data_IF_477109763943
#
_entry.id   IF_477109763943
#
_cell.length_a   1.000
_cell.length_b   1.000
_cell.length_c   1.000
_cell.angle_alpha   90.00
_cell.angle_beta   90.00
_cell.angle_gamma   90.00
#
_symmetry.space_group_name_H-M   'P 1'
#
loop_
_entity.id
_entity.type
_entity.pdbx_description
1 polymer ?
#
# COMPACT_ATOMS: atom_id res chain seq x y z
N UNK A 1 -12.01 -20.28 -22.94
CA UNK A 1 -10.58 -20.50 -22.08
C UNK A 1 -11.02 -19.47 -20.95
N UNK A 2 -10.55 -19.77 -19.92
CA UNK A 2 -10.74 -18.60 -18.70
C UNK A 2 -9.46 -17.77 -18.89
N UNK A 3 -9.97 -16.62 -18.79
CA UNK A 3 -9.41 -15.17 -19.17
C UNK A 3 -8.30 -15.38 -17.87
N UNK A 4 -6.79 -15.36 -18.19
CA UNK A 4 -5.82 -15.36 -16.96
C UNK A 4 -6.14 -14.24 -16.47
N UNK A 5 -5.84 -14.31 -14.86
CA UNK A 5 -6.30 -12.93 -13.88
C UNK A 5 -5.22 -12.51 -13.85
N UNK A 6 -5.24 -10.96 -14.23
CA UNK A 6 -3.91 -10.15 -14.53
C UNK A 6 -3.40 -9.83 -13.32
N UNK A 7 -1.99 -9.77 -13.32
CA UNK A 7 -1.01 -9.77 -12.03
C UNK A 7 -0.19 -8.49 -12.28
N UNK A 8 -0.06 -7.39 -11.66
CA UNK A 8 0.71 -6.51 -11.54
C UNK A 8 2.22 -6.18 -11.11
N UNK A 9 3.20 -5.77 -11.29
CA UNK A 9 4.55 -5.57 -10.60
C UNK A 9 4.75 -4.01 -10.33
N UNK A 10 5.37 -3.43 -9.57
CA UNK A 10 5.67 -2.14 -9.45
C UNK A 10 5.90 -1.30 -10.78
N UNK A 11 6.38 -2.14 -11.65
CA UNK A 11 6.77 -2.16 -12.95
C UNK A 11 5.83 -1.65 -13.74
N UNK A 12 5.31 -2.18 -13.87
CA UNK A 12 3.77 -2.09 -14.78
C UNK A 12 3.21 -0.99 -14.29
N UNK A 13 2.91 -0.78 -13.07
CA UNK A 13 2.27 0.46 -12.80
C UNK A 13 3.23 2.18 -12.95
N UNK A 14 4.23 2.10 -13.16
CA UNK A 14 4.79 3.18 -13.24
C UNK A 14 5.32 3.54 -14.32
N UNK A 15 5.36 2.60 -15.56
CA UNK A 15 6.18 2.54 -16.86
C UNK A 15 7.11 2.10 -17.08
N UNK A 16 7.82 1.77 -18.14
CA UNK A 16 9.01 1.12 -18.25
C UNK A 16 10.27 1.98 -17.54
N UNK A 17 10.00 3.36 -17.95
CA UNK A 17 11.56 4.54 -17.39
C UNK A 17 11.70 4.49 -16.14
N UNK A 18 10.78 3.68 -15.25
CA UNK A 18 10.76 3.27 -13.71
C UNK A 18 10.70 2.55 -12.84
N UNK A 19 11.39 1.64 -13.72
CA UNK A 19 11.15 -0.27 -13.85
C UNK A 19 12.07 -0.82 -12.40
N UNK A 20 13.15 0.24 -12.18
CA UNK A 20 14.14 -0.11 -11.18
C UNK A 20 13.55 -0.04 -9.90
N UNK A 21 12.47 0.81 -9.44
CA UNK A 21 11.79 1.53 -8.32
C UNK A 21 11.15 0.38 -7.51
N UNK A 22 12.22 0.12 -6.29
CA UNK A 22 11.29 -1.24 -5.06
C UNK A 22 10.15 -0.57 -4.51
N UNK A 23 10.30 0.81 -4.31
CA UNK A 23 8.76 1.69 -3.51
C UNK A 23 7.90 2.64 -4.34
N UNK A 24 7.06 2.68 -3.82
CA UNK A 24 6.09 3.72 -4.55
C UNK A 24 5.51 4.32 -3.59
N UNK A 25 5.27 6.50 -3.81
CA UNK A 25 4.51 6.56 -2.56
C UNK A 25 3.78 7.92 -2.90
N UNK A 26 2.57 7.85 -3.17
CA UNK A 26 1.69 8.56 -3.55
C UNK A 26 0.24 8.59 -3.26
N UNK A 27 -0.24 9.67 -3.81
CA UNK A 27 -1.45 10.41 -3.24
C UNK A 27 -2.74 9.38 -3.62
N UNK A 28 -3.78 8.55 -3.02
CA UNK A 28 -4.54 7.49 -3.21
C UNK A 28 -5.27 8.37 -4.64
N UNK A 29 -6.01 9.50 -4.87
CA UNK A 29 -6.53 9.97 -5.95
C UNK A 29 -5.37 10.02 -7.10
N UNK A 30 -4.18 10.49 -7.08
CA UNK A 30 -3.63 10.56 -8.09
C UNK A 30 -2.95 8.92 -8.77
N UNK A 31 -3.13 7.99 -8.18
CA UNK A 31 -2.74 6.54 -8.57
C UNK A 31 -4.81 6.33 -9.54
N UNK A 32 -5.62 6.55 -8.58
CA UNK A 32 -6.45 6.07 -8.90
C UNK A 32 -6.87 6.60 -10.32
N UNK A 33 -6.79 8.26 -10.72
CA UNK A 33 -6.99 8.52 -11.73
C UNK A 33 -5.95 8.29 -12.80
N UNK A 34 -4.87 8.01 -12.66
CA UNK A 34 -3.40 6.81 -13.61
C UNK A 34 -3.89 5.96 -14.03
N UNK A 35 -4.87 5.18 -13.37
CA UNK A 35 -4.81 3.74 -13.58
C UNK A 35 -6.43 3.16 -13.32
N UNK A 36 -7.42 3.74 -14.07
CA UNK A 36 -8.56 3.72 -13.93
C UNK A 36 -8.71 2.60 -14.69
N UNK A 37 -8.33 1.63 -14.88
CA UNK A 37 -8.15 0.41 -16.40
C UNK A 37 -7.71 -1.21 -15.40
N UNK A 38 -7.39 -0.76 -14.12
CA UNK A 38 -7.03 -1.61 -12.91
C UNK A 38 -8.08 -1.81 -11.65
N UNK A 39 -9.56 -1.19 -12.32
CA UNK A 39 -10.45 -1.78 -11.35
C UNK A 39 -11.66 -2.74 -11.12
N UNK A 40 -10.60 -3.68 -12.28
CA UNK A 40 -11.53 -5.03 -12.17
C UNK A 40 -10.78 -6.31 -11.47
N UNK A 41 -10.99 -7.53 -11.16
CA UNK A 41 -10.01 -8.23 -10.35
C UNK A 41 -8.83 -8.69 -10.90
N UNK A 42 -8.02 -8.22 -10.02
CA UNK A 42 -6.30 -8.15 -10.23
C UNK A 42 -5.87 -8.85 -8.79
N UNK A 43 -4.39 -8.75 -9.60
CA UNK A 43 -3.37 -9.29 -8.33
C UNK A 43 -1.80 -8.63 -8.20
N UNK A 44 -1.18 -8.19 -7.00
CA UNK A 44 -0.10 -7.44 -7.88
C UNK A 44 1.53 -8.83 -6.81
N UNK A 45 2.42 -8.52 -7.25
CA UNK A 45 3.57 -9.29 -6.91
C UNK A 45 4.27 -8.30 -5.33
N UNK A 46 3.90 -7.34 -5.32
CA UNK A 46 4.45 -6.38 -4.26
C UNK A 46 3.42 -6.31 -3.20
N UNK A 47 3.42 -5.84 -1.93
CA UNK A 47 2.78 -5.57 -0.63
C UNK A 47 2.43 -3.81 -1.24
N UNK A 48 1.15 -3.76 -0.34
CA UNK A 48 0.27 -2.87 -0.46
C UNK A 48 -0.24 -2.15 0.33
N UNK A 49 0.05 -0.97 1.08
CA UNK A 49 -0.77 -0.20 2.15
C UNK A 49 -1.63 1.17 1.53
N UNK A 50 -2.74 0.91 2.03
CA UNK A 50 -3.59 1.94 1.93
C UNK A 50 -4.07 2.34 2.73
N UNK A 51 -3.74 3.88 3.48
CA UNK A 51 -4.66 5.28 4.36
C UNK A 51 -5.57 6.04 3.76
N UNK A 52 -6.61 5.89 4.52
CA UNK A 52 -7.84 6.58 3.67
C UNK A 52 -8.13 7.70 4.62
N UNK A 53 -8.00 8.61 4.18
CA UNK A 53 -8.65 9.90 4.85
C UNK A 53 -9.52 10.91 4.43
N UNK A 54 -10.14 10.43 3.02
CA UNK A 54 -11.62 10.44 2.41
C UNK A 54 -11.53 9.14 2.15
N UNK A 55 -12.97 8.76 1.86
CA UNK A 55 -13.56 7.39 1.77
C UNK A 55 -14.78 7.47 1.45
N UNK A 56 -15.17 5.85 0.74
CA UNK A 56 -16.72 5.39 0.21
C UNK A 56 -16.42 4.56 -0.73
N UNK A 57 -17.25 3.88 -0.74
CA UNK A 57 -17.16 2.80 -1.89
C UNK A 57 -16.99 1.88 -1.03
N UNK A 58 -16.89 0.61 -1.98
CA UNK A 58 -16.13 -0.91 -1.93
C UNK A 58 -14.82 -1.52 -1.88
N UNK A 59 -14.19 -1.82 -1.31
CA UNK A 59 -13.22 -2.96 -1.65
C UNK A 59 -13.20 -4.38 -1.36
N UNK A 60 -13.25 -5.11 -2.42
CA UNK A 60 -13.00 -6.31 -2.17
C UNK A 60 -11.39 -7.32 -1.91
N UNK A 61 -11.24 -7.97 -0.91
CA UNK A 61 -9.69 -8.71 -0.98
C UNK A 61 -10.32 -10.08 -0.58
N UNK A 62 -9.62 -11.21 -1.37
CA UNK A 62 -9.67 -12.23 -1.42
C UNK A 62 -11.37 -12.59 -1.07
N UNK A 63 -12.16 -12.33 -1.88
CA UNK A 63 -13.83 -12.26 -1.89
C UNK A 63 -14.38 -11.90 -0.38
N UNK A 64 -13.62 -11.69 0.16
CA UNK A 64 -14.22 -10.73 1.05
C UNK A 64 -14.36 -9.27 0.80
N UNK A 65 -15.64 -8.74 1.06
CA UNK A 65 -15.93 -7.26 0.74
C UNK A 65 -15.89 -6.65 2.02
N UNK A 66 -15.37 -5.26 1.85
CA UNK A 66 -14.76 -4.13 3.07
C UNK A 66 -15.57 -3.06 2.18
N UNK A 67 -16.82 -2.02 3.20
CA UNK A 67 -16.86 -0.98 3.15
C UNK A 67 -15.61 -0.13 3.82
N UNK A 68 -15.51 0.99 2.58
CA UNK A 68 -14.30 2.00 2.53
C UNK A 68 -15.05 3.29 3.24
N UNK A 69 -14.49 3.04 4.63
CA UNK A 69 -14.90 4.78 5.59
C UNK A 69 -13.32 5.18 5.82
N UNK A 70 -13.58 6.21 6.26
CA UNK A 70 -11.99 7.38 6.57
C UNK A 70 -11.50 6.69 8.04
N UNK A 71 -10.13 6.37 8.05
CA UNK A 71 -9.39 6.41 8.97
C UNK A 71 -9.60 4.85 9.18
N UNK A 72 -9.73 4.09 7.63
CA UNK A 72 -8.82 3.06 7.63
C UNK A 72 -7.69 2.61 6.97
N UNK A 73 -7.07 1.75 7.36
CA UNK A 73 -5.68 1.09 7.05
C UNK A 73 -6.32 -0.22 6.08
N UNK A 74 -5.41 -0.20 4.82
CA UNK A 74 -5.55 -1.55 4.14
C UNK A 74 -4.42 -2.18 3.90
N UNK A 75 -4.06 -3.47 4.16
CA UNK A 75 -3.13 -4.33 3.88
C UNK A 75 -3.33 -5.37 2.72
N UNK A 76 -2.30 -5.01 1.84
CA UNK A 76 -2.37 -6.47 0.48
C UNK A 76 -1.15 -6.62 0.60
N UNK A 77 -1.03 -8.30 0.70
CA UNK A 77 0.00 -8.84 0.71
C UNK A 77 0.29 -9.30 -1.05
N UNK A 78 1.32 -9.79 -1.45
CA UNK A 78 1.64 -10.41 -2.86
C UNK A 78 0.81 -11.73 -3.16
N UNK A 79 0.70 -11.52 -4.25
CA UNK A 79 -0.73 -12.48 -4.36
C UNK A 79 -2.24 -12.79 -4.09
N UNK A 80 -2.35 -12.08 -3.44
CA UNK A 80 -4.09 -11.47 -3.03
C UNK A 80 -4.96 -10.96 -4.21
N UNK A 81 -6.12 -11.54 -4.43
CA UNK A 81 -7.06 -10.77 -5.30
C UNK A 81 -7.93 -9.96 -5.20
N UNK A 82 -7.79 -8.46 -5.89
CA UNK A 82 -8.34 -7.59 -4.88
C UNK A 82 -9.12 -7.02 -6.21
N UNK A 83 -10.00 -6.16 -6.01
CA UNK A 83 -10.90 -5.11 -6.94
C UNK A 83 -11.63 -4.37 -5.90
N UNK A 84 -11.53 -2.78 -6.50
CA UNK A 84 -12.25 -1.49 -5.55
C UNK A 84 -13.20 -1.02 -6.52
N UNK A 85 -14.31 -0.37 -6.07
CA UNK A 85 -15.26 0.37 -6.52
C UNK A 85 -15.66 1.57 -5.39
N UNK A 86 -14.48 2.82 -5.62
CA UNK A 86 -14.12 4.07 -4.56
C UNK A 86 -15.21 4.81 -5.06
N UNK A 87 -15.76 5.58 -4.14
CA UNK A 87 -16.52 6.76 -4.51
C UNK A 87 -15.79 7.99 -4.92
N UNK A 88 -16.32 9.02 -5.85
CA UNK A 88 -15.49 10.05 -6.56
C UNK A 88 -14.58 11.03 -5.08
N UNK A 89 -15.18 10.96 -3.82
CA UNK A 89 -14.28 11.70 -3.12
C UNK A 89 -13.45 10.94 -2.60
N UNK A 90 -12.92 9.81 -2.91
CA UNK A 90 -12.01 8.63 -2.24
C UNK A 90 -10.53 9.46 -2.05
N UNK A 91 -9.85 9.48 -1.36
CA UNK A 91 -8.56 9.88 -1.44
C UNK A 91 -8.25 9.64 0.07
N UNK A 92 -6.80 9.25 -0.13
CA UNK A 92 -5.44 9.25 0.95
C UNK A 92 -4.02 9.15 0.59
N UNK A 93 -3.66 7.77 1.08
CA UNK A 93 -1.95 7.47 0.43
C UNK A 93 -1.98 5.97 0.56
N UNK A 94 -0.85 5.87 -0.50
CA UNK A 94 -0.81 4.43 -1.18
C UNK A 94 0.75 4.41 -0.91
N UNK A 95 0.95 3.50 -0.52
CA UNK A 95 2.54 2.72 -1.08
C UNK A 95 2.45 1.62 -0.95
N UNK A 96 3.07 1.28 -2.23
CA UNK A 96 3.68 -0.01 -2.90
C UNK A 96 5.11 -0.54 -2.77
N UNK A 97 5.34 -1.52 -2.44
CA UNK A 97 6.63 -2.06 -2.09
C UNK A 97 7.01 -3.54 -2.13
N UNK A 98 8.07 -3.82 -2.49
CA UNK A 98 9.05 -5.15 -2.96
C UNK A 98 9.80 -5.60 -1.65
N UNK A 99 9.14 -6.94 -1.54
CA UNK A 99 10.52 -7.39 -0.17
C UNK A 99 12.36 -7.33 -0.51
N UNK A 100 12.33 -7.07 -1.62
CA UNK A 100 13.46 -6.85 -1.60
C UNK A 100 14.05 -4.96 -1.38
N UNK A 101 13.32 -4.26 -1.47
CA UNK A 101 13.38 -3.00 -0.43
C UNK A 101 13.91 -2.89 0.98
N UNK A 102 13.94 -3.87 1.72
CA UNK A 102 14.27 -3.83 2.73
C UNK A 102 15.81 -5.12 2.68
N UNK A 103 15.96 -5.96 1.97
CA UNK A 103 16.85 -6.96 1.72
C UNK A 103 18.40 -6.08 1.56
N UNK A 104 18.45 -5.25 1.07
CA UNK A 104 19.63 -4.59 0.69
C UNK A 104 20.21 -3.73 1.92
N UNK A 105 19.65 -3.46 2.63
CA UNK A 105 19.82 -3.41 4.63
C UNK A 105 19.77 -3.97 5.32
N UNK A 106 18.94 -5.08 5.60
CA UNK A 106 18.39 -6.12 6.24
C UNK A 106 19.16 -7.17 5.76
N UNK A 107 19.76 -7.87 6.14
CA UNK A 107 20.52 -9.24 6.32
C UNK A 107 19.23 -10.27 6.46
N UNK A 108 17.70 -10.06 6.76
CA UNK A 108 16.61 -10.97 6.80
C UNK A 108 15.89 -10.54 5.31
N UNK A 109 15.81 -12.03 4.74
CA UNK A 109 14.63 -11.72 3.33
C UNK A 109 12.97 -11.38 3.92
N UNK A 110 12.88 -11.98 5.24
CA UNK A 110 11.56 -12.27 5.57
C UNK A 110 11.00 -11.28 6.70
N UNK A 111 11.69 -10.18 6.55
CA UNK A 111 11.62 -9.04 7.72
C UNK A 111 10.01 -8.84 7.09
N UNK A 112 9.59 -8.76 6.30
CA UNK A 112 8.05 -8.08 6.11
C UNK A 112 7.20 -8.89 6.49
N UNK A 113 7.36 -10.19 6.62
CA UNK A 113 6.65 -11.10 7.08
C UNK A 113 6.67 -11.93 8.72
N UNK A 114 7.56 -10.55 9.20
CA UNK A 114 7.38 -10.59 10.28
C UNK A 114 6.35 -9.84 11.42
N UNK A 115 5.69 -8.95 10.27
CA UNK A 115 4.80 -7.93 10.81
C UNK A 115 3.55 -8.45 10.47
N UNK A 116 2.52 -8.82 11.25
CA UNK A 116 1.11 -9.34 11.38
C UNK A 116 0.53 -9.30 10.45
N UNK A 117 0.69 -7.71 9.93
CA UNK A 117 -0.17 -7.16 8.97
C UNK A 117 -0.75 -8.04 7.51
N UNK A 118 0.77 -8.46 7.12
CA UNK A 118 0.17 -9.25 5.94
C UNK A 118 0.26 -10.98 5.91
N UNK A 119 0.09 -11.29 7.27
CA UNK A 119 0.46 -12.76 7.51
C UNK A 119 -1.21 -13.40 7.35
N UNK A 120 -2.46 -12.94 7.36
CA UNK A 120 -3.68 -13.22 7.42
C UNK A 120 -3.97 -14.10 8.57
N UNK A 121 -3.18 -14.08 9.51
CA UNK A 121 -3.30 -14.68 10.94
C UNK A 121 -4.13 -13.92 11.75
N UNK A 122 -4.83 -12.91 11.51
CA UNK A 122 -5.44 -12.22 12.11
C UNK A 122 -6.89 -12.01 11.44
N UNK A 123 -7.21 -12.38 9.97
CA UNK A 123 -8.10 -12.56 9.68
C UNK A 123 -8.58 -11.00 8.84
N UNK A 124 -8.20 -10.20 9.25
CA UNK A 124 -8.70 -9.04 9.01
C UNK A 124 -7.18 -8.06 8.20
N UNK A 125 -7.75 -8.20 6.88
CA UNK A 125 -6.86 -7.28 5.78
C UNK A 125 -7.18 -5.56 6.08
N UNK A 126 -7.74 -4.95 7.13
CA UNK A 126 -8.29 -3.59 7.33
C UNK A 126 -8.43 -3.24 8.45
N UNK A 127 -7.37 -2.19 9.41
CA UNK A 127 -8.07 -1.97 10.59
C UNK A 127 -8.40 -0.52 10.77
N UNK A 128 -9.36 -0.16 11.52
CA UNK A 128 -9.99 1.39 11.95
C UNK A 128 -9.22 1.94 12.72
N UNK A 129 -8.21 2.76 12.43
CA UNK A 129 -7.55 3.57 13.38
C UNK A 129 -8.48 4.79 13.94
N UNK A 130 -7.83 5.33 15.49
CA UNK A 130 -9.07 6.28 16.33
C UNK A 130 -8.04 7.56 15.55
N UNK A 131 -8.88 8.37 15.80
CA UNK A 131 -7.79 9.94 15.25
C UNK A 131 -6.46 10.32 15.83
N UNK A 132 -6.48 9.84 16.61
CA UNK A 132 -5.13 10.54 17.13
C UNK A 132 -3.48 9.57 16.24
N UNK A 133 -4.03 8.39 16.60
CA UNK A 133 -3.28 7.00 15.88
C UNK A 133 -3.37 7.52 14.20
N UNK A 134 -4.82 7.89 13.80
CA UNK A 134 -4.48 8.57 12.43
C UNK A 134 -4.18 9.46 11.94
N UNK A 135 -4.12 10.58 12.90
CA UNK A 135 -3.28 12.07 12.86
C UNK A 135 -2.16 11.94 12.77
N UNK A 136 -1.48 10.84 13.25
CA UNK A 136 -0.46 10.82 13.95
C UNK A 136 0.47 10.08 12.42
N UNK A 137 -0.09 8.96 11.87
CA UNK A 137 0.07 8.10 10.72
C UNK A 137 0.42 8.63 9.96
N UNK A 138 -1.12 9.88 9.51
CA UNK A 138 -0.89 10.79 7.99
C UNK A 138 -0.06 11.47 8.23
N UNK A 139 0.77 12.15 8.82
CA UNK A 139 1.49 12.95 9.05
C UNK A 139 3.06 12.50 8.15
N UNK A 140 3.16 11.11 9.12
CA UNK A 140 4.19 10.39 8.41
C UNK A 140 3.99 10.01 6.89
N UNK A 141 3.43 9.60 6.07
CA UNK A 141 2.52 9.01 5.35
C UNK A 141 2.92 10.57 4.29
N UNK A 142 2.37 11.74 4.85
CA UNK A 142 3.08 12.89 4.24
C UNK A 142 4.22 13.04 3.63
N UNK A 143 4.89 12.96 5.20
CA UNK A 143 6.37 13.46 5.15
C UNK A 143 6.91 11.91 3.72
N UNK A 144 6.39 11.00 4.05
CA UNK A 144 7.10 9.83 3.36
C UNK A 144 7.21 10.23 1.73
N UNK A 145 5.77 10.92 1.26
CA UNK A 145 5.52 11.34 -0.43
C UNK A 145 6.36 12.39 -0.19
N UNK A 146 6.55 13.44 0.40
CA UNK A 146 7.55 14.35 0.01
C UNK A 146 8.79 13.79 -0.03
N UNK A 147 9.55 13.04 0.54
CA UNK A 147 10.56 12.37 0.74
C UNK A 147 10.83 11.54 -0.83
N UNK A 148 9.85 10.96 -1.11
CA UNK A 148 9.55 10.39 -2.33
C UNK A 148 9.91 10.83 -3.46
N UNK A 149 9.30 12.41 -3.61
CA UNK A 149 8.62 12.86 -4.80
C UNK A 149 9.96 14.47 -4.65
N UNK A 150 10.58 14.20 -3.41
CA UNK A 150 11.84 15.11 -3.50
C UNK A 150 12.94 14.58 -4.27
N UNK A 151 13.64 13.57 -3.83
CA UNK A 151 14.65 13.08 -4.34
C UNK A 151 15.98 13.03 -3.69
N UNK A 152 17.02 13.03 -3.42
CA UNK A 152 18.29 13.30 -3.04
C UNK A 152 19.04 11.92 -2.01
N UNK A 153 20.37 12.42 -1.92
CA UNK A 153 20.79 11.74 -1.16
C UNK A 153 20.27 10.85 0.14
N UNK A 154 20.24 9.53 0.26
CA UNK A 154 19.95 9.19 1.26
C UNK A 154 18.36 8.50 1.11
N UNK A 155 17.73 9.32 0.49
CA UNK A 155 16.44 9.32 0.50
C UNK A 155 15.95 7.85 0.70
N UNK A 156 16.06 6.87 0.05
CA UNK A 156 15.92 5.16 0.42
C UNK A 156 16.44 4.76 1.29
N UNK A 157 16.97 5.02 2.27
CA UNK A 157 17.61 4.73 3.52
C UNK A 157 16.11 5.73 4.28
N UNK A 158 16.14 6.67 4.21
CA UNK A 158 14.61 7.44 4.55
C UNK A 158 13.78 6.92 4.83
N UNK A 159 13.28 6.47 3.62
CA UNK A 159 11.90 5.70 3.35
C UNK A 159 11.62 4.25 3.81
N UNK A 160 13.32 3.93 4.19
CA UNK A 160 12.94 2.77 4.64
C UNK A 160 12.57 2.79 6.34
N UNK A 161 13.14 3.72 6.58
CA UNK A 161 13.32 4.42 8.50
C UNK A 161 11.54 4.24 8.19
N UNK A 162 11.11 5.42 7.44
CA UNK A 162 10.00 5.67 7.50
C UNK A 162 8.68 4.76 7.63
N UNK A 163 9.10 3.52 6.68
CA UNK A 163 8.43 2.20 6.20
C UNK A 163 8.42 1.52 7.48
N UNK A 164 9.31 1.12 7.98
CA UNK A 164 9.55 0.77 9.05
C UNK A 164 8.62 1.47 10.70
N UNK A 165 8.49 2.50 10.17
CA UNK A 165 7.85 3.15 11.85
C UNK A 165 6.59 3.06 11.30
N UNK A 166 5.99 3.18 10.04
CA UNK A 166 4.69 3.17 9.67
C UNK A 166 3.98 1.32 10.04
N UNK A 167 5.16 0.81 9.62
CA UNK A 167 4.36 -1.02 10.05
C UNK A 167 4.70 -1.13 11.45
N UNK A 168 5.58 -0.90 12.03
CA UNK A 168 5.84 -1.36 13.58
C UNK A 168 4.42 -0.61 14.16
N UNK A 169 3.98 0.70 13.92
CA UNK A 169 3.25 1.62 14.47
C UNK A 169 1.43 1.06 14.12
N UNK A 170 1.44 0.56 12.87
CA UNK A 170 0.14 -0.65 12.72
C UNK A 170 0.27 -1.52 12.85
N UNK A 171 1.38 -2.44 13.50
CA UNK A 171 1.44 -3.85 14.26
C UNK A 171 0.83 -3.63 15.50
N UNK A 172 0.68 -2.46 16.00
CA UNK A 172 0.05 -2.30 17.73
C UNK A 172 -1.29 -2.01 17.63
N UNK A 173 -2.27 -2.08 16.67
CA UNK A 173 -3.57 -1.85 16.51
C UNK A 173 -3.90 -2.80 16.44
#
# INVERSE_FOLDING_TARGET
MAKKMPTYSICNLLGADRCMTEIVVTRLRDFLDNHRDIQFPHRHDFYQIVLFTRAGGQHTIDFQQYEVIPHQVYYMAPGQIHTWNFGPETDGYLINFNESFFTSMLHNPHFVREFPLFNNVSGTAVNTLDMNCCAELEQVFAQMLDEFNSGGDFTMDILRGMLIIILAKLSRV
#
